data_IF_766434671876
#
_entry.id   IF_766434671876
#
_cell.length_a   1.000
_cell.length_b   1.000
_cell.length_c   1.000
_cell.angle_alpha   90.00
_cell.angle_beta   90.00
_cell.angle_gamma   90.00
#
_symmetry.space_group_name_H-M   'P 1'
#
loop_
_entity.id
_entity.type
_entity.pdbx_description
1 polymer ?
#
# COMPACT_ATOMS: atom_id res chain seq x y z
N UNK A 1 -4.92 10.07 10.14
CA UNK A 1 -4.77 8.67 9.91
C UNK A 1 -3.50 8.61 9.57
N UNK A 2 -2.70 8.53 8.78
CA UNK A 2 -1.47 7.71 8.23
C UNK A 2 -0.12 8.30 8.86
N UNK A 3 -0.56 9.88 8.76
CA UNK A 3 0.98 10.68 9.71
C UNK A 3 0.90 10.41 11.41
N UNK A 4 -0.77 10.09 11.50
CA UNK A 4 -0.44 9.69 13.21
C UNK A 4 0.02 8.66 13.64
N UNK A 5 -0.53 7.35 12.72
CA UNK A 5 0.71 6.34 13.16
C UNK A 5 2.14 6.59 12.47
N UNK A 6 2.08 7.13 11.89
CA UNK A 6 3.54 7.03 10.68
C UNK A 6 4.21 8.74 11.11
N UNK A 7 4.45 9.43 12.22
CA UNK A 7 5.15 10.55 12.04
C UNK A 7 5.96 10.66 11.32
N UNK A 8 6.68 11.90 10.65
CA UNK A 8 7.82 12.20 9.97
C UNK A 8 9.00 12.10 10.20
N UNK A 9 9.04 12.19 11.89
CA UNK A 9 9.92 12.48 12.74
C UNK A 9 11.02 11.46 12.67
N UNK A 10 10.23 9.80 12.08
CA UNK A 10 10.63 8.57 12.63
C UNK A 10 11.38 8.34 11.12
N UNK A 11 12.89 7.34 12.11
CA UNK A 11 13.89 7.28 10.78
C UNK A 11 13.07 5.81 10.33
N UNK A 12 12.21 5.12 10.43
CA UNK A 12 11.44 3.83 9.80
C UNK A 12 11.93 4.46 8.54
N UNK A 13 11.35 4.76 7.34
CA UNK A 13 11.44 4.85 6.22
C UNK A 13 13.07 4.91 5.42
N UNK A 14 13.93 5.64 6.52
CA UNK A 14 15.33 5.65 5.74
C UNK A 14 15.74 5.14 5.04
N UNK A 15 15.67 3.72 5.30
CA UNK A 15 16.34 2.70 4.56
C UNK A 15 15.29 1.15 3.79
N UNK A 16 13.94 1.57 4.07
CA UNK A 16 13.12 0.87 3.81
C UNK A 16 12.42 1.89 2.09
N UNK A 17 12.48 1.12 0.79
CA UNK A 17 12.06 1.03 0.21
C UNK A 17 9.99 1.17 0.11
N UNK A 18 9.71 2.40 -0.34
CA UNK A 18 8.11 2.32 -0.17
C UNK A 18 7.44 2.59 -1.54
N UNK A 19 6.35 1.56 -1.97
CA UNK A 19 5.21 1.76 -3.26
C UNK A 19 4.19 2.08 -2.58
N UNK A 20 3.87 3.03 -2.80
CA UNK A 20 2.50 4.05 -2.56
C UNK A 20 1.45 3.98 -3.68
N UNK A 21 0.54 4.16 -3.61
CA UNK A 21 -0.80 4.02 -4.23
C UNK A 21 -0.55 5.82 -5.03
N UNK A 22 -1.27 6.20 -5.85
CA UNK A 22 -1.68 7.48 -6.31
C UNK A 22 -2.25 8.35 -5.47
N UNK A 23 -2.98 8.13 -4.56
CA UNK A 23 -3.67 8.66 -4.08
C UNK A 23 -2.93 9.37 -2.71
N UNK A 24 -1.69 8.94 -2.65
CA UNK A 24 -0.86 9.64 -1.59
C UNK A 24 0.34 10.34 -2.30
N UNK A 25 0.12 11.27 -3.43
CA UNK A 25 0.72 12.27 -3.90
C UNK A 25 0.88 13.39 -3.16
N UNK A 26 2.26 13.68 -3.10
CA UNK A 26 2.84 14.88 -1.96
C UNK A 26 3.55 13.96 -0.58
N UNK A 27 3.16 12.77 -0.79
CA UNK A 27 3.94 11.39 0.81
C UNK A 27 5.41 11.96 0.61
N UNK A 28 6.23 12.43 -0.28
CA UNK A 28 7.25 13.20 -0.59
C UNK A 28 7.73 14.39 -0.01
N UNK A 29 7.12 15.29 0.18
CA UNK A 29 7.24 16.64 1.14
C UNK A 29 7.18 16.23 2.60
N UNK A 30 5.97 15.35 2.76
CA UNK A 30 5.67 15.02 3.98
C UNK A 30 6.97 14.07 4.99
N UNK A 31 7.32 13.36 3.94
CA UNK A 31 8.68 12.41 4.28
C UNK A 31 10.03 12.62 3.59
N UNK A 32 10.60 13.64 3.87
CA UNK A 32 11.86 14.11 3.02
C UNK A 32 12.65 13.21 3.72
N UNK A 33 13.00 12.11 5.36
CA UNK A 33 13.55 11.22 5.04
C UNK A 33 13.72 9.56 4.33
N UNK A 34 12.58 9.74 4.01
CA UNK A 34 12.36 8.60 3.31
C UNK A 34 13.86 8.44 1.95
N UNK A 35 14.13 7.36 1.63
CA UNK A 35 15.01 7.09 0.53
C UNK A 35 14.48 6.88 -0.56
N UNK A 36 13.69 6.56 -0.68
CA UNK A 36 13.01 5.80 -1.65
C UNK A 36 11.66 5.93 -1.80
N UNK A 37 10.38 6.35 -2.20
CA UNK A 37 9.56 6.85 -2.49
C UNK A 37 9.09 6.29 -4.07
N UNK A 38 8.55 4.81 -4.16
CA UNK A 38 7.81 4.63 -5.45
C UNK A 38 6.20 5.31 -5.51
N UNK A 39 6.47 6.18 -6.34
CA UNK A 39 4.20 6.48 -7.15
C UNK A 39 4.59 6.60 -8.21
N UNK A 40 3.54 5.20 -8.77
CA UNK A 40 2.92 5.67 -10.04
C UNK A 40 2.56 7.03 -10.88
N UNK A 41 2.89 7.10 -11.94
CA UNK A 41 3.02 8.34 -12.92
C UNK A 41 1.64 8.25 -13.27
N UNK A 42 1.18 9.43 -12.69
CA UNK A 42 -0.34 9.94 -13.15
C UNK A 42 -0.21 10.21 -14.64
N UNK A 43 -1.52 10.06 -15.26
CA UNK A 43 -1.73 10.44 -16.35
C UNK A 43 -2.05 11.92 -16.86
N UNK A 44 -1.55 12.66 -17.24
CA UNK A 44 -1.74 14.02 -17.50
C UNK A 44 -3.24 14.43 -17.67
N UNK A 45 -3.98 15.67 -17.25
CA UNK A 45 -5.39 15.85 -17.54
C UNK A 45 -5.06 16.69 -19.44
N UNK A 46 -6.24 16.79 -19.60
CA UNK A 46 -6.98 16.81 -21.03
C UNK A 46 -6.91 18.47 -21.30
N UNK A 47 -6.59 18.95 -21.67
CA UNK A 47 -6.36 20.05 -22.47
C UNK A 47 -6.19 20.95 -23.53
N UNK A 48 -6.48 22.02 -23.68
CA UNK A 48 -6.69 23.23 -24.85
C UNK A 48 -5.11 22.50 -25.77
N UNK A 49 -4.25 22.55 -24.78
CA UNK A 49 -2.45 22.59 -25.31
C UNK A 49 -2.26 21.14 -25.63
N UNK A 50 -3.17 20.28 -24.67
CA UNK A 50 -2.89 18.49 -24.58
C UNK A 50 -4.05 17.94 -24.66
N UNK A 51 -4.34 17.78 -25.68
CA UNK A 51 -6.22 16.95 -26.33
C UNK A 51 -5.69 15.53 -25.92
N UNK A 52 -4.77 15.14 -25.90
CA UNK A 52 -4.48 13.47 -26.06
C UNK A 52 -3.56 13.29 -25.14
N UNK A 53 -3.35 13.47 -23.52
CA UNK A 53 -2.59 12.95 -22.78
C UNK A 53 -2.29 11.40 -22.80
N UNK A 54 -1.13 11.41 -22.87
CA UNK A 54 -0.62 9.63 -22.85
C UNK A 54 1.05 9.88 -21.70
N UNK A 55 1.03 8.56 -21.10
CA UNK A 55 2.37 8.68 -20.12
C UNK A 55 3.21 7.98 -21.55
N UNK A 56 4.63 8.37 -21.34
CA UNK A 56 5.79 8.06 -22.03
C UNK A 56 6.07 6.54 -21.66
N UNK A 57 6.15 5.92 -22.72
CA UNK A 57 7.17 4.54 -22.80
C UNK A 57 7.59 4.12 -21.44
N UNK A 58 8.79 4.78 -21.08
CA UNK A 58 9.38 4.82 -19.76
C UNK A 58 8.51 4.81 -18.41
N UNK A 59 7.31 5.96 -18.90
CA UNK A 59 6.30 6.30 -17.52
C UNK A 59 5.93 4.71 -17.41
N UNK A 60 5.18 4.23 -18.54
CA UNK A 60 4.43 3.02 -18.58
C UNK A 60 4.99 1.71 -17.81
N UNK A 61 6.30 1.64 -18.55
CA UNK A 61 7.34 0.43 -17.52
C UNK A 61 7.55 0.21 -15.72
N UNK A 62 7.48 1.53 -15.58
CA UNK A 62 7.56 1.93 -14.60
C UNK A 62 6.14 1.86 -13.49
N UNK A 63 5.16 2.34 -13.89
CA UNK A 63 4.24 2.15 -13.58
C UNK A 63 3.65 0.45 -13.45
N UNK A 64 4.18 -0.39 -14.50
CA UNK A 64 3.82 -1.78 -14.91
C UNK A 64 4.36 -2.44 -13.35
N UNK A 65 5.87 -2.05 -13.19
CA UNK A 65 6.63 -2.89 -12.22
C UNK A 65 6.03 -2.77 -10.98
N UNK A 66 5.69 -1.54 -11.05
CA UNK A 66 5.07 -0.80 -9.29
C UNK A 66 3.58 -1.92 -9.37
N UNK A 67 2.70 -2.00 -10.25
CA UNK A 67 1.93 -2.63 -10.52
C UNK A 67 2.05 -3.97 -9.97
N UNK A 68 2.87 -4.55 -11.05
CA UNK A 68 3.23 -6.22 -10.72
C UNK A 68 3.75 -6.74 -9.17
N UNK A 69 4.20 -5.66 -8.26
CA UNK A 69 4.47 -5.56 -6.93
C UNK A 69 3.14 -5.36 -6.14
N UNK A 70 2.35 -4.70 -6.49
CA UNK A 70 1.26 -4.66 -5.82
C UNK A 70 0.50 -5.97 -6.01
N UNK A 71 0.15 -6.33 -6.68
CA UNK A 71 -0.65 -7.57 -7.46
C UNK A 71 -0.36 -8.60 -6.09
N UNK A 72 1.38 -8.74 -5.98
CA UNK A 72 1.12 -9.75 -4.85
C UNK A 72 0.68 -9.56 -3.31
N UNK A 73 1.08 -8.32 -3.13
CA UNK A 73 0.33 -7.83 -1.34
C UNK A 73 -1.11 -7.93 -1.56
N UNK A 74 -2.01 -7.41 -2.92
CA UNK A 74 -3.08 -7.43 -2.72
C UNK A 74 -4.06 -9.33 -3.14
N UNK A 75 -3.20 -9.97 -3.73
CA UNK A 75 -3.11 -11.28 -3.37
C UNK A 75 -3.34 -11.74 -1.57
N UNK A 76 -1.89 -11.06 -1.43
CA UNK A 76 -2.36 -11.62 0.12
C UNK A 76 -3.06 -11.24 1.05
N UNK A 77 -3.21 -9.86 0.69
CA UNK A 77 -4.57 -9.42 1.60
C UNK A 77 -5.87 -10.18 1.17
N UNK A 78 -6.48 -10.40 0.25
CA UNK A 78 -7.19 -11.12 -0.40
C UNK A 78 -7.36 -12.15 0.08
N UNK A 79 -6.29 -13.34 -0.06
CA UNK A 79 -6.48 -14.34 0.52
C UNK A 79 -6.65 -14.88 1.77
N UNK A 80 -5.95 -13.17 2.92
CA UNK A 80 -6.30 -12.82 3.73
C UNK A 80 -7.82 -13.16 4.54
N UNK A 81 -8.53 -12.17 3.58
CA UNK A 81 -10.07 -11.26 3.62
C UNK A 81 -10.62 -12.75 4.02
N UNK A 82 -10.46 -13.71 2.60
CA UNK A 82 -11.26 -15.51 2.72
C UNK A 82 -11.74 -15.79 4.26
N UNK A 83 -10.74 -15.67 5.41
CA UNK A 83 -11.36 -15.36 6.56
C UNK A 83 -11.95 -14.55 6.94
N UNK A 84 -13.08 -14.99 7.53
CA UNK A 84 -14.46 -14.07 7.49
C UNK A 84 -14.40 -13.41 8.75
N UNK A 85 -13.64 -13.73 9.52
CA UNK A 85 -13.02 -13.20 10.91
C UNK A 85 -12.81 -11.28 10.56
N UNK A 86 -11.75 -11.25 9.51
CA UNK A 86 -11.51 -10.10 9.20
C UNK A 86 -12.37 -8.96 8.43
N UNK A 87 -13.49 -9.73 7.67
CA UNK A 87 -14.70 -8.97 6.97
C UNK A 87 -15.69 -8.63 8.09
N UNK A 88 -16.00 -9.39 9.15
CA UNK A 88 -16.66 -9.36 10.59
C UNK A 88 -16.81 -8.14 11.59
N UNK A 89 -17.74 -7.46 11.78
CA UNK A 89 -17.65 -6.33 12.46
C UNK A 89 -17.12 -6.72 13.70
N UNK A 90 -16.04 -6.35 14.44
CA UNK A 90 -15.39 -6.70 16.25
C UNK A 90 -16.48 -6.38 16.72
N UNK A 91 -16.77 -7.18 17.16
CA UNK A 91 -18.37 -7.02 18.85
C UNK A 91 -17.43 -6.82 20.22
N UNK A 92 -16.13 -7.24 20.14
CA UNK A 92 -15.59 -6.87 21.50
C UNK A 92 -14.52 -5.71 21.62
N UNK A 93 -15.31 -4.57 22.17
CA UNK A 93 -14.71 -3.38 21.68
C UNK A 93 -13.88 -3.70 23.04
N UNK A 94 -13.28 -4.04 24.32
CA UNK A 94 -12.77 -4.13 25.52
C UNK A 94 -11.68 -4.36 25.46
N UNK A 95 -11.25 -5.58 24.03
CA UNK A 95 -9.74 -5.98 24.08
C UNK A 95 -9.27 -5.40 23.38
N UNK A 96 -7.86 -4.10 23.49
CA UNK A 96 -7.69 -3.19 22.61
C UNK A 96 -6.60 -3.57 21.56
N UNK A 97 -6.12 -5.14 21.93
CA UNK A 97 -5.48 -5.65 20.96
C UNK A 97 -5.67 -6.84 20.01
N UNK A 98 -6.89 -6.97 20.75
CA UNK A 98 -7.40 -8.40 19.65
C UNK A 98 -7.12 -7.88 18.41
N UNK A 99 -7.73 -7.34 17.49
CA UNK A 99 -7.82 -7.22 15.88
C UNK A 99 -6.23 -7.19 15.49
N UNK A 100 -5.33 -6.61 16.38
CA UNK A 100 -3.95 -6.97 15.48
C UNK A 100 -3.95 -9.04 16.21
N UNK A 101 -3.72 -8.94 17.20
CA UNK A 101 -3.95 -10.38 17.18
C UNK A 101 -4.63 -11.51 16.05
N UNK A 102 -5.52 -10.58 15.84
CA UNK A 102 -6.27 -12.23 14.56
C UNK A 102 -5.84 -11.68 13.24
N UNK A 103 -5.31 -10.83 13.31
CA UNK A 103 -4.55 -10.30 11.77
C UNK A 103 -3.06 -11.01 11.71
N UNK A 104 -2.64 -11.25 12.81
CA UNK A 104 -1.50 -12.02 13.06
C UNK A 104 -1.86 -13.63 12.29
N UNK A 105 -2.49 -13.90 13.30
CA UNK A 105 -3.20 -15.11 13.62
C UNK A 105 -3.58 -15.56 11.50
N UNK A 106 -4.74 -15.07 11.25
CA UNK A 106 -4.78 -15.09 9.79
C UNK A 106 -3.64 -15.16 8.83
N UNK A 107 -2.76 -13.95 9.02
CA UNK A 107 -1.50 -13.79 8.38
C UNK A 107 -0.96 -15.18 8.46
N UNK A 108 -0.63 -16.15 9.68
CA UNK A 108 0.03 -16.86 9.80
C UNK A 108 -0.55 -18.45 9.21
N UNK A 109 -1.82 -18.39 9.44
CA UNK A 109 -2.64 -19.43 8.92
C UNK A 109 -2.94 -19.15 6.82
N UNK A 110 -2.81 -18.18 6.46
CA UNK A 110 -2.95 -17.58 5.13
C UNK A 110 -1.13 -18.58 4.39
N UNK A 111 -0.24 -18.04 5.53
CA UNK A 111 1.29 -18.46 5.24
C UNK A 111 1.15 -19.83 4.91
N UNK A 112 0.64 -20.87 5.90
CA UNK A 112 0.96 -21.94 5.80
C UNK A 112 0.09 -23.02 5.02
N UNK A 113 -1.33 -21.83 4.54
CA UNK A 113 -2.47 -22.25 3.56
C UNK A 113 -1.24 -22.26 2.01
N UNK A 114 -0.32 -21.55 2.19
CA UNK A 114 0.50 -21.47 0.65
C UNK A 114 1.50 -22.53 1.03
N UNK A 115 2.34 -22.66 2.09
CA UNK A 115 3.39 -23.66 1.76
C UNK A 115 2.71 -25.17 1.75
N UNK A 116 1.80 -25.24 1.99
CA UNK A 116 1.26 -26.83 1.69
C UNK A 116 0.10 -26.68 0.92
#
# INVERSE_FOLDING_TARGET
MFKQEFPSSQLRFSKVKIAVDLAYQGIQKDYPLASSIFIPHKKPKKSKANPNPSLTRKQKTQNKKIASKRVIVEHAIGGMKAFQILSTKFRNRKAKNLVDEVIFQVAGLWNLKILY
#
